data_IF_976392887273
#
_entry.id   IF_976392887273
#
_cell.length_a   1.000
_cell.length_b   1.000
_cell.length_c   1.000
_cell.angle_alpha   90.00
_cell.angle_beta   90.00
_cell.angle_gamma   90.00
#
_symmetry.space_group_name_H-M   'P 1'
#
loop_
_entity.id
_entity.type
_entity.pdbx_description
1 polymer ?
#
# COMPACT_ATOMS: atom_id res chain seq x y z
N UNK A 1 -19.63 -8.51 16.34
CA UNK A 1 -19.99 -7.42 17.07
C UNK A 1 -19.40 -6.93 16.14
N UNK A 2 -20.70 -5.66 16.00
CA UNK A 2 -20.30 -4.55 14.32
C UNK A 2 -19.65 -3.71 15.20
N UNK A 3 -19.25 -3.17 14.47
CA UNK A 3 -18.13 -1.70 14.71
C UNK A 3 -19.14 -0.56 14.94
N UNK A 4 -19.05 0.17 16.27
CA UNK A 4 -19.52 1.17 16.75
C UNK A 4 -19.01 2.48 16.21
N UNK A 5 -17.72 2.30 15.85
CA UNK A 5 -17.25 3.75 15.33
C UNK A 5 -16.15 3.17 14.48
N UNK A 6 -15.86 4.28 12.90
CA UNK A 6 -15.08 3.89 12.29
C UNK A 6 -14.53 5.45 11.41
N UNK A 7 -13.35 5.52 11.10
CA UNK A 7 -12.54 6.67 10.74
C UNK A 7 -11.82 6.14 9.78
N UNK A 8 -12.21 7.57 8.42
CA UNK A 8 -11.67 7.22 6.97
C UNK A 8 -11.73 8.44 6.70
N UNK A 9 -10.62 8.09 5.26
CA UNK A 9 -10.51 9.93 4.52
C UNK A 9 -11.37 9.75 3.53
N UNK A 10 -11.65 11.39 2.95
CA UNK A 10 -12.36 11.38 2.47
C UNK A 10 -11.99 11.16 0.71
N UNK A 11 -13.07 10.60 0.33
CA UNK A 11 -12.62 10.18 -1.35
C UNK A 11 -12.47 8.52 -0.90
N UNK A 12 -12.90 8.06 -0.27
CA UNK A 12 -12.79 6.61 0.29
C UNK A 12 -14.42 5.97 0.29
N UNK A 13 -14.55 4.64 0.24
CA UNK A 13 -15.95 4.08 0.12
C UNK A 13 -16.10 3.47 1.65
N UNK A 14 -17.19 3.61 2.01
CA UNK A 14 -17.93 2.89 2.95
C UNK A 14 -19.26 1.88 2.44
N UNK A 15 -18.72 0.64 2.78
CA UNK A 15 -19.47 -0.47 2.30
C UNK A 15 -20.22 -1.44 3.37
N UNK A 16 -21.44 -1.64 3.55
CA UNK A 16 -22.02 -2.10 4.18
C UNK A 16 -22.15 -3.79 3.72
N UNK A 17 -21.86 -4.75 4.40
CA UNK A 17 -22.29 -6.04 3.69
C UNK A 17 -23.12 -6.65 4.68
N UNK A 18 -23.89 -7.54 3.97
CA UNK A 18 -24.83 -7.94 5.22
C UNK A 18 -24.69 -9.75 5.28
N UNK A 19 -24.25 -10.08 6.24
CA UNK A 19 -23.79 -11.02 6.33
C UNK A 19 -24.99 -11.88 7.32
N UNK A 20 -26.28 -11.65 7.64
CA UNK A 20 -27.24 -11.93 7.92
C UNK A 20 -28.15 -12.81 7.24
N UNK A 21 -29.35 -13.69 7.57
CA UNK A 21 -30.12 -14.25 6.58
C UNK A 21 -31.21 -13.19 6.58
N UNK A 22 -31.33 -11.81 7.34
CA UNK A 22 -32.44 -11.06 7.62
C UNK A 22 -32.26 -9.87 6.51
N UNK A 23 -33.32 -9.15 6.13
CA UNK A 23 -33.19 -7.92 5.13
C UNK A 23 -33.06 -6.93 6.30
N UNK A 24 -32.23 -5.73 5.76
CA UNK A 24 -31.72 -4.48 6.89
C UNK A 24 -32.15 -4.08 6.06
N UNK A 25 -32.02 -2.09 6.61
CA UNK A 25 -31.84 -0.78 5.47
C UNK A 25 -30.71 -0.10 6.15
N UNK A 26 -29.97 0.90 5.67
CA UNK A 26 -28.72 1.53 5.94
C UNK A 26 -29.33 2.92 5.50
N UNK A 27 -29.71 3.77 6.54
CA UNK A 27 -29.99 5.23 6.51
C UNK A 27 -28.93 5.85 7.05
N UNK A 28 -28.67 7.30 6.51
CA UNK A 28 -27.70 8.64 7.02
C UNK A 28 -28.30 8.99 6.35
N UNK A 29 -28.59 10.24 7.53
CA UNK A 29 -29.66 11.69 7.23
C UNK A 29 -28.27 12.86 7.44
N UNK A 30 -28.30 13.42 6.30
CA UNK A 30 -27.07 14.49 5.65
C UNK A 30 -27.38 15.61 6.47
N UNK A 31 -28.35 16.32 6.40
CA UNK A 31 -28.76 17.27 7.27
C UNK A 31 -29.21 17.43 8.58
N UNK A 32 -29.39 16.73 8.73
CA UNK A 32 -29.74 16.28 10.50
C UNK A 32 -31.01 16.71 10.88
N UNK A 33 -32.52 16.97 9.60
CA UNK A 33 -33.55 17.04 9.74
C UNK A 33 -34.76 16.23 9.80
N UNK A 34 -34.20 14.97 10.20
CA UNK A 34 -34.93 13.69 10.26
C UNK A 34 -35.95 13.29 9.09
N UNK A 35 -35.36 13.67 7.97
CA UNK A 35 -35.85 13.16 6.78
C UNK A 35 -34.76 12.62 5.82
N UNK A 36 -35.25 11.67 4.93
CA UNK A 36 -34.44 10.89 4.06
C UNK A 36 -34.29 11.04 2.53
N UNK A 37 -35.15 12.55 2.28
CA UNK A 37 -35.56 12.77 0.70
C UNK A 37 -34.68 14.17 0.22
N UNK A 38 -33.80 13.92 0.65
CA UNK A 38 -32.33 14.55 0.09
C UNK A 38 -31.51 14.38 -0.33
N UNK A 39 -30.70 15.18 -1.48
CA UNK A 39 -30.01 14.81 -2.10
C UNK A 39 -28.36 13.80 -1.92
N UNK A 40 -28.11 14.20 -0.64
CA UNK A 40 -26.98 13.77 0.38
C UNK A 40 -27.44 12.90 1.03
N UNK A 41 -28.73 12.38 1.26
CA UNK A 41 -28.92 11.27 2.12
C UNK A 41 -28.85 10.07 1.11
N UNK A 42 -28.15 9.36 2.64
CA UNK A 42 -27.90 7.42 1.92
C UNK A 42 -29.75 6.55 2.54
N UNK A 43 -30.43 6.37 1.62
CA UNK A 43 -31.11 5.31 1.51
C UNK A 43 -30.84 3.72 1.18
N UNK A 44 -30.42 3.19 1.73
CA UNK A 44 -30.20 1.88 0.98
C UNK A 44 -30.82 0.71 1.87
N UNK A 45 -31.62 -0.24 0.92
CA UNK A 45 -32.32 -1.57 1.17
C UNK A 45 -31.25 -2.40 1.10
N UNK A 46 -30.30 -3.46 2.29
CA UNK A 46 -29.82 -4.36 2.51
C UNK A 46 -30.18 -5.38 2.70
N UNK A 47 -30.47 -6.36 1.57
CA UNK A 47 -31.11 -7.48 2.40
C UNK A 47 -30.31 -8.98 2.24
N UNK A 48 -30.78 -9.80 2.71
CA UNK A 48 -29.85 -10.93 3.09
C UNK A 48 -28.66 -11.09 1.89
N UNK A 49 -27.28 -11.36 2.09
CA UNK A 49 -26.16 -11.31 1.33
C UNK A 49 -26.11 -10.19 0.33
N UNK A 50 -26.67 -9.13 1.02
CA UNK A 50 -26.66 -7.94 -0.24
C UNK A 50 -25.93 -7.16 0.30
N UNK A 51 -25.19 -6.18 -0.68
CA UNK A 51 -24.52 -5.16 -0.30
C UNK A 51 -24.83 -3.77 -0.64
N UNK A 52 -24.65 -2.49 -0.30
CA UNK A 52 -24.68 -0.83 -0.03
C UNK A 52 -23.54 -0.40 0.07
N UNK A 53 -23.08 0.36 -0.56
CA UNK A 53 -22.26 1.10 -0.90
C UNK A 53 -21.71 2.46 -0.74
N UNK A 54 -21.14 3.38 0.09
CA UNK A 54 -21.17 5.03 -0.21
C UNK A 54 -19.60 5.69 -0.31
N UNK A 55 -19.92 6.35 -1.57
CA UNK A 55 -18.36 7.00 -1.38
C UNK A 55 -18.53 8.16 -1.03
N UNK A 56 -17.80 8.81 -0.15
CA UNK A 56 -17.41 9.95 0.60
C UNK A 56 -16.77 11.15 -0.03
N UNK A 57 -17.18 11.45 -1.52
CA UNK A 57 -16.43 12.15 -2.13
C UNK A 57 -15.71 13.42 -1.85
N UNK A 58 -14.95 14.32 -2.03
CA UNK A 58 -14.68 15.78 -1.66
C UNK A 58 -15.52 16.66 -1.72
N UNK A 59 -15.98 16.77 -2.71
CA UNK A 59 -17.41 17.56 -3.27
C UNK A 59 -18.29 17.60 -2.62
N UNK A 60 -18.59 16.84 -1.90
CA UNK A 60 -20.38 16.31 -1.25
C UNK A 60 -20.14 16.47 0.15
N UNK A 61 -18.98 15.60 0.78
CA UNK A 61 -19.10 15.23 1.96
C UNK A 61 -18.05 16.14 2.21
N UNK A 62 -17.72 16.74 4.14
CA UNK A 62 -16.42 17.60 4.11
C UNK A 62 -16.40 16.77 5.90
N UNK A 63 -15.02 17.19 6.17
CA UNK A 63 -14.63 16.25 7.39
C UNK A 63 -15.40 16.16 8.84
N UNK A 64 -16.17 15.65 8.90
CA UNK A 64 -17.31 15.89 10.13
C UNK A 64 -17.41 14.37 10.50
N UNK A 65 -18.50 14.06 11.43
CA UNK A 65 -19.33 13.08 11.82
C UNK A 65 -20.47 12.46 11.39
N UNK A 66 -20.38 11.58 10.39
CA UNK A 66 -21.47 11.25 10.06
C UNK A 66 -21.94 9.47 10.76
N UNK A 67 -23.27 9.48 10.53
CA UNK A 67 -24.11 9.22 11.53
C UNK A 67 -24.87 7.79 10.72
N UNK A 68 -24.93 6.19 10.54
CA UNK A 68 -25.35 5.56 10.17
C UNK A 68 -26.32 4.88 11.07
N UNK A 69 -27.65 4.48 10.73
CA UNK A 69 -28.75 3.96 11.34
C UNK A 69 -28.72 2.49 10.55
N UNK A 70 -28.75 1.42 10.89
CA UNK A 70 -29.28 0.42 10.77
C UNK A 70 -29.94 -0.61 11.20
N UNK A 71 -31.64 -0.21 10.51
CA UNK A 71 -32.94 -0.91 10.77
C UNK A 71 -32.72 -2.44 10.42
N UNK A 72 -33.38 -3.33 11.21
CA UNK A 72 -33.64 -4.82 10.92
C UNK A 72 -35.29 -4.59 10.09
N UNK A 73 -35.47 -5.61 9.57
CA UNK A 73 -37.23 -5.92 8.75
C UNK A 73 -38.12 -5.29 9.48
N UNK A 74 -38.36 -5.35 10.39
CA UNK A 74 -39.42 -4.76 11.52
C UNK A 74 -39.26 -3.29 11.66
N UNK A 75 -38.59 -2.41 10.99
CA UNK A 75 -38.12 -1.33 11.57
C UNK A 75 -37.72 -0.83 13.09
N UNK A 76 -36.94 -1.92 13.74
CA UNK A 76 -36.58 -1.05 14.94
C UNK A 76 -34.80 -1.28 14.58
N UNK A 77 -34.69 -0.39 15.08
CA UNK A 77 -32.94 -0.15 15.52
C UNK A 77 -31.92 -1.55 16.04
N UNK A 78 -31.60 -1.85 14.50
CA UNK A 78 -30.36 -2.81 14.86
C UNK A 78 -29.15 -2.16 15.80
N UNK A 79 -28.29 -1.26 14.96
CA UNK A 79 -27.45 -0.63 15.59
C UNK A 79 -26.88 0.98 14.57
N UNK A 80 -26.14 1.42 15.17
CA UNK A 80 -25.82 2.66 15.09
C UNK A 80 -24.17 2.95 14.60
N UNK A 81 -23.14 3.24 13.29
CA UNK A 81 -22.30 3.60 13.50
C UNK A 81 -21.61 4.98 13.09
N UNK A 82 -20.89 5.44 14.05
CA UNK A 82 -20.42 6.44 14.20
C UNK A 82 -19.40 6.71 12.92
N UNK A 83 -19.55 7.50 12.00
CA UNK A 83 -18.11 7.37 10.94
C UNK A 83 -17.70 8.83 11.01
N UNK A 84 -16.36 9.35 11.48
CA UNK A 84 -15.48 10.43 11.66
C UNK A 84 -14.40 10.19 10.34
N UNK A 85 -15.62 11.28 9.34
CA UNK A 85 -14.65 11.43 7.71
C UNK A 85 -13.41 12.17 8.24
N UNK A 86 -12.26 12.28 7.76
CA UNK A 86 -11.01 13.32 8.03
C UNK A 86 -10.95 13.87 6.33
N UNK A 87 -11.18 14.92 6.21
CA UNK A 87 -10.61 15.89 5.48
C UNK A 87 -9.23 15.43 4.25
N UNK A 88 -9.67 15.23 3.38
CA UNK A 88 -8.31 15.36 2.62
C UNK A 88 -8.07 16.32 2.42
N UNK A 89 -7.05 16.64 2.78
CA UNK A 89 -6.28 17.61 2.47
C UNK A 89 -5.45 18.01 1.11
N UNK A 90 -5.14 16.55 0.36
CA UNK A 90 -3.80 16.18 -0.78
C UNK A 90 -4.25 17.21 -1.64
N UNK A 91 -3.43 18.28 -1.71
CA UNK A 91 -3.69 19.25 -2.58
C UNK A 91 -2.62 18.62 -4.10
N UNK A 92 -2.94 17.90 -4.96
CA UNK A 92 -1.75 17.49 -6.03
C UNK A 92 -1.25 18.52 -6.88
N UNK A 93 -2.05 20.05 -6.89
CA UNK A 93 -1.51 20.83 -7.52
C UNK A 93 -0.98 22.33 -6.69
N UNK A 94 -0.85 21.58 -5.03
CA UNK A 94 0.37 22.45 -4.40
C UNK A 94 1.72 22.49 -4.80
N UNK A 95 2.66 23.19 -4.79
CA UNK A 95 4.04 22.88 -5.19
C UNK A 95 4.18 22.58 -3.36
N UNK A 96 3.84 21.94 -2.49
CA UNK A 96 4.78 21.73 -1.47
C UNK A 96 5.64 20.43 -1.93
N UNK A 97 6.94 20.17 -1.86
CA UNK A 97 7.50 19.35 -2.21
C UNK A 97 7.13 17.99 -1.55
N UNK A 98 7.86 16.71 -1.72
CA UNK A 98 7.46 16.00 -0.77
C UNK A 98 8.19 16.32 0.21
N UNK A 99 7.67 15.34 1.37
CA UNK A 99 8.31 15.79 3.10
C UNK A 99 9.86 15.16 2.26
N UNK A 100 10.53 15.40 3.66
CA UNK A 100 12.50 15.41 3.31
C UNK A 100 12.36 13.71 3.25
N UNK A 101 13.20 13.02 2.10
CA UNK A 101 13.22 11.41 2.35
C UNK A 101 12.68 10.91 1.74
N UNK A 102 11.33 11.36 1.02
CA UNK A 102 10.33 11.07 0.03
C UNK A 102 10.27 11.85 -1.44
N UNK A 103 10.33 11.26 -2.09
CA UNK A 103 9.86 11.45 -3.68
C UNK A 103 8.84 11.43 -4.30
N UNK A 104 7.93 11.96 -4.66
CA UNK A 104 6.76 11.32 -5.68
C UNK A 104 6.86 11.83 -7.20
N UNK A 105 7.10 11.36 -7.79
CA UNK A 105 7.62 11.19 -9.50
C UNK A 105 8.64 10.74 -10.55
N UNK A 106 9.18 11.43 -11.10
CA UNK A 106 10.17 10.87 -12.00
C UNK A 106 11.57 11.76 -11.23
N UNK A 107 11.63 11.91 -10.22
CA UNK A 107 12.55 12.87 -9.72
C UNK A 107 13.71 11.76 -9.14
N UNK A 108 14.98 11.67 -9.29
CA UNK A 108 16.28 10.64 -8.60
C UNK A 108 16.97 11.99 -7.86
N UNK A 109 16.69 11.80 -6.44
CA UNK A 109 17.41 12.46 -5.39
C UNK A 109 18.77 12.18 -5.01
N UNK A 110 19.03 11.09 -4.96
CA UNK A 110 20.64 10.39 -4.98
C UNK A 110 20.98 10.76 -6.36
N UNK A 111 20.60 10.40 -6.94
CA UNK A 111 21.41 10.71 -8.66
C UNK A 111 22.30 9.48 -8.88
N UNK A 112 21.32 8.19 -9.03
CA UNK A 112 22.09 7.05 -8.60
C UNK A 112 21.26 6.89 -10.53
N UNK A 113 20.42 6.90 -11.11
CA UNK A 113 20.04 7.26 -12.64
C UNK A 113 18.49 6.62 -12.38
N UNK A 114 18.09 5.83 -11.52
CA UNK A 114 17.05 5.43 -10.95
C UNK A 114 16.45 6.61 -10.31
N UNK A 115 14.65 6.64 -11.31
CA UNK A 115 13.91 7.66 -10.72
C UNK A 115 13.28 7.21 -9.59
N UNK A 116 13.05 8.08 -8.17
CA UNK A 116 12.69 7.49 -6.69
C UNK A 116 11.70 6.79 -6.60
N UNK A 117 10.43 6.90 -7.69
CA UNK A 117 9.19 6.20 -7.65
C UNK A 117 9.26 4.71 -8.20
N UNK A 118 10.15 4.42 -8.80
CA UNK A 118 10.46 2.96 -8.70
C UNK A 118 12.05 2.59 -8.15
N UNK A 119 12.44 3.72 -7.67
CA UNK A 119 13.89 2.97 -6.97
C UNK A 119 13.62 2.09 -5.31
N UNK A 120 14.32 1.32 -5.35
CA UNK A 120 13.82 0.67 -3.85
C UNK A 120 15.45 0.47 -2.83
N UNK A 121 16.54 1.27 -3.14
CA UNK A 121 17.57 1.69 -2.58
C UNK A 121 18.03 3.05 -2.32
N UNK A 122 17.34 3.69 -2.04
CA UNK A 122 17.09 5.01 -1.00
C UNK A 122 18.31 5.20 -0.66
N UNK A 123 19.11 6.26 -1.13
CA UNK A 123 20.27 6.97 -1.03
C UNK A 123 20.76 5.91 -1.12
N UNK A 124 21.35 5.70 -2.97
CA UNK A 124 22.67 5.13 -3.50
C UNK A 124 23.84 6.29 -3.52
N UNK A 125 25.26 5.74 -3.13
CA UNK A 125 25.86 6.62 -3.51
C UNK A 125 26.44 6.73 -4.48
N UNK A 126 26.56 8.01 -4.96
CA UNK A 126 26.74 8.30 -6.88
C UNK A 126 27.65 7.15 -7.68
N UNK A 127 27.40 6.88 -8.52
CA UNK A 127 28.34 5.87 -9.36
C UNK A 127 28.30 4.56 -8.72
N UNK A 128 27.52 4.21 -7.93
CA UNK A 128 27.28 2.65 -7.51
C UNK A 128 26.47 2.06 -9.04
N UNK A 129 26.90 0.81 -9.33
CA UNK A 129 25.98 0.06 -10.51
C UNK A 129 24.55 -0.44 -10.00
N UNK A 130 23.63 0.80 -10.14
CA UNK A 130 22.36 -0.11 -10.39
C UNK A 130 21.99 -0.92 -11.12
N UNK A 131 21.93 -2.41 -11.11
CA UNK A 131 21.16 -3.14 -11.92
C UNK A 131 19.89 -2.75 -12.43
N UNK A 132 19.13 -3.30 -13.44
CA UNK A 132 17.83 -2.55 -13.98
C UNK A 132 16.83 -3.22 -13.52
N UNK A 133 15.97 -2.40 -14.09
CA UNK A 133 14.21 -2.82 -12.90
C UNK A 133 14.18 -3.96 -13.74
N UNK A 134 13.77 -5.37 -12.77
CA UNK A 134 13.35 -6.54 -13.62
C UNK A 134 12.55 -7.33 -12.01
N UNK A 135 11.86 -8.31 -12.36
CA UNK A 135 10.99 -9.20 -11.55
C UNK A 135 11.45 -9.80 -10.34
N UNK A 136 13.18 -9.84 -10.13
CA UNK A 136 13.29 -10.59 -8.99
C UNK A 136 14.39 -10.05 -7.90
N UNK A 137 14.59 -9.21 -8.60
CA UNK A 137 16.13 -8.47 -7.83
C UNK A 137 16.20 -7.07 -7.38
N UNK A 138 16.66 -7.08 -6.36
CA UNK A 138 16.27 -5.88 -5.06
C UNK A 138 17.63 -5.38 -5.16
N UNK A 139 17.44 -4.30 -6.10
CA UNK A 139 19.22 -3.67 -6.22
C UNK A 139 20.11 -2.94 -5.40
N UNK A 140 20.03 -3.27 -4.19
CA UNK A 140 20.64 -2.46 -3.22
C UNK A 140 22.10 -2.97 -2.32
N UNK A 141 22.47 -4.38 -2.92
CA UNK A 141 23.98 -5.41 -2.80
C UNK A 141 24.59 -5.63 -4.00
N UNK A 142 25.20 -4.37 -4.80
CA UNK A 142 26.51 -4.71 -5.42
C UNK A 142 27.62 -5.08 -4.53
N UNK A 143 27.60 -6.09 -3.48
CA UNK A 143 28.47 -6.28 -2.65
C UNK A 143 30.06 -6.88 -3.58
N UNK A 144 30.59 -6.34 -4.24
CA UNK A 144 31.39 -6.37 -5.60
C UNK A 144 32.63 -6.62 -4.86
N UNK A 145 32.87 -6.72 -3.71
CA UNK A 145 34.04 -7.08 -2.70
C UNK A 145 34.27 -8.84 -2.72
N UNK A 146 33.74 -9.43 -3.10
CA UNK A 146 33.66 -11.06 -2.87
C UNK A 146 34.34 -11.66 -4.01
N UNK A 147 34.45 -11.18 -5.23
CA UNK A 147 34.39 -11.64 -7.02
C UNK A 147 35.74 -11.69 -6.94
N UNK A 148 36.78 -10.90 -6.77
CA UNK A 148 38.08 -11.03 -7.34
C UNK A 148 38.81 -12.28 -6.26
N UNK A 149 39.33 -11.75 -5.11
CA UNK A 149 39.73 -12.58 -4.28
C UNK A 149 39.35 -14.18 -4.01
N UNK A 150 37.79 -14.50 -3.91
CA UNK A 150 37.67 -16.00 -4.63
C UNK A 150 37.73 -16.53 -5.54
N UNK A 151 37.77 -15.40 -6.70
CA UNK A 151 38.51 -16.00 -7.82
C UNK A 151 39.60 -16.38 -8.05
N UNK A 152 40.83 -15.18 -7.44
CA UNK A 152 42.64 -15.68 -6.88
C UNK A 152 42.48 -16.75 -6.71
N UNK A 153 42.00 -16.97 -4.98
CA UNK A 153 41.84 -18.38 -4.00
C UNK A 153 41.38 -19.03 -4.86
N UNK A 154 40.39 -19.61 -5.92
CA UNK A 154 39.92 -20.59 -6.69
C UNK A 154 40.98 -20.83 -7.86
N UNK A 155 41.68 -19.77 -8.00
CA UNK A 155 43.00 -20.25 -9.54
C UNK A 155 43.86 -21.24 -8.63
N UNK A 156 44.40 -20.52 -7.58
CA UNK A 156 45.16 -20.79 -6.64
C UNK A 156 45.02 -22.32 -6.20
N UNK A 157 43.91 -22.40 -5.72
CA UNK A 157 43.72 -24.18 -5.40
C UNK A 157 44.02 -25.32 -6.97
N UNK A 158 43.52 -24.59 -7.52
CA UNK A 158 43.38 -25.64 -8.78
C UNK A 158 45.09 -25.50 -9.42
N UNK A 159 45.66 -25.00 -9.48
CA UNK A 159 47.06 -24.88 -9.47
C UNK A 159 47.84 -25.91 -8.53
N UNK A 160 47.63 -25.69 -7.22
CA UNK A 160 47.74 -26.67 -6.43
C UNK A 160 47.74 -28.19 -6.30
N UNK A 161 46.50 -28.55 -6.79
CA UNK A 161 45.85 -29.30 -7.15
C UNK A 161 46.60 -30.10 -8.42
N UNK A 162 46.63 -29.77 -9.18
CA UNK A 162 47.62 -30.31 -10.56
C UNK A 162 49.35 -30.29 -10.40
N UNK A 163 49.83 -29.49 -9.33
CA UNK A 163 51.04 -29.56 -8.91
C UNK A 163 51.55 -30.60 -8.20
N UNK A 164 50.07 -31.30 -6.98
CA UNK A 164 50.22 -32.49 -6.55
C UNK A 164 50.13 -33.72 -6.82
N UNK A 165 48.78 -33.46 -8.43
CA UNK A 165 48.80 -34.35 -9.34
C UNK A 165 50.20 -34.57 -10.25
N UNK A 166 50.97 -33.68 -10.79
CA UNK A 166 51.90 -33.95 -11.29
C UNK A 166 53.04 -34.76 -10.66
N UNK A 167 53.63 -34.54 -8.95
CA UNK A 167 53.96 -34.81 -8.53
C UNK A 167 54.05 -36.57 -8.18
N UNK A 168 53.01 -36.66 -8.05
CA UNK A 168 51.89 -38.30 -7.40
C UNK A 168 52.41 -38.84 -9.07
N UNK A 169 52.30 -38.23 -10.06
CA UNK A 169 52.36 -39.19 -11.32
C UNK A 169 53.06 -39.28 -11.86
N UNK A 170 54.89 -38.31 -11.17
CA UNK A 170 55.94 -39.34 -11.01
C UNK A 170 56.92 -40.33 -10.26
N UNK A 171 55.45 -40.21 -9.22
CA UNK A 171 56.11 -40.96 -8.43
C UNK A 171 55.86 -42.84 -8.27
N UNK A 172 54.86 -42.69 -9.38
CA UNK A 172 54.16 -44.00 -10.06
C UNK A 172 54.94 -44.52 -11.10
N UNK A 173 55.95 -43.97 -11.57
CA UNK A 173 56.73 -44.57 -12.90
C UNK A 173 58.34 -44.99 -12.28
#
# INVERSE_FOLDING_TARGET
MDPDTVQMVQNDTVEFLSVNNSNRSVHMDFNGDGDLNDTYDFNCNLPSGGMCALEMNVTNYTGDLYIFEIFEEDGSLAFTLNLTLINDTHDPNSSVTSPAGYSFGNQDVDQDGIPDNVDRCVNTEPGVEVLPVGEDFQGCDADTGLSTFQSLLGVLFIALIGLWMSVRMRKEN
#
